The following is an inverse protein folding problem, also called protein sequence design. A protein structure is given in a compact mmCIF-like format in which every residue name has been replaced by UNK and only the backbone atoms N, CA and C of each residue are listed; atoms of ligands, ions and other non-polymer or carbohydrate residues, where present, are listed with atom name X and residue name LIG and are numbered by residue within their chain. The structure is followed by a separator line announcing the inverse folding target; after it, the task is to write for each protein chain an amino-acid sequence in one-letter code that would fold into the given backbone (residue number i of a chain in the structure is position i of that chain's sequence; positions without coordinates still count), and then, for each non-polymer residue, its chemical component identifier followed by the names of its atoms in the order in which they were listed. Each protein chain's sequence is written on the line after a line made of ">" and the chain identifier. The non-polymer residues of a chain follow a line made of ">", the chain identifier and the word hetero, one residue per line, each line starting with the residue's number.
data_IF_570695680544
#
_entry.id   IF_570695680544
#
_cell.length_a   1.000
_cell.length_b   1.000
_cell.length_c   1.000
_cell.angle_alpha   90.00
_cell.angle_beta   90.00
_cell.angle_gamma   90.00
#
_symmetry.space_group_name_H-M   'P 1'
#
loop_
_entity.id
_entity.type
_entity.pdbx_description
1 polymer ?
#
# COMPACT_ATOMS: atom_id res chain seq x y z
N UNK A 1 -17.74 33.19 4.88
CA UNK A 1 -17.49 32.50 5.09
C UNK A 1 -16.81 31.57 3.93
N UNK A 2 -15.55 31.51 4.37
CA UNK A 2 -14.58 30.34 3.18
C UNK A 2 -14.94 29.16 3.80
N UNK A 3 -15.57 28.14 2.70
CA UNK A 3 -15.84 27.16 2.68
C UNK A 3 -14.48 26.21 2.42
N UNK A 4 -14.46 25.33 3.49
CA UNK A 4 -13.18 24.65 3.62
C UNK A 4 -13.29 23.61 2.13
N UNK A 5 -12.26 24.32 1.11
CA UNK A 5 -12.03 23.15 0.15
C UNK A 5 -11.36 22.08 0.48
N UNK A 6 -12.58 20.81 0.68
CA UNK A 6 -11.59 19.89 1.20
C UNK A 6 -10.92 19.38 -0.15
N UNK A 7 -9.37 19.17 -0.02
CA UNK A 7 -8.65 18.75 -0.77
C UNK A 7 -8.69 18.08 -1.88
N UNK A 8 -9.64 16.78 -1.31
CA UNK A 8 -10.01 15.60 -2.29
C UNK A 8 -11.46 15.69 -1.90
N UNK A 9 -12.16 15.71 -2.79
CA UNK A 9 -13.92 15.00 -3.16
C UNK A 9 -13.85 13.78 -3.13
N UNK A 10 -14.72 12.75 -2.42
CA UNK A 10 -14.94 11.31 -2.22
C UNK A 10 -13.78 10.67 -3.51
N UNK A 11 -15.07 11.31 -4.63
CA UNK A 11 -14.59 11.14 -6.18
C UNK A 11 -13.36 10.90 -5.96
N UNK A 12 -12.08 12.14 -5.87
CA UNK A 12 -11.05 12.19 -5.99
C UNK A 12 -10.22 11.27 -4.88
N UNK A 13 -10.41 10.65 -4.22
CA UNK A 13 -10.05 9.80 -3.21
C UNK A 13 -10.19 8.13 -4.06
N UNK A 14 -11.34 7.87 -4.49
CA UNK A 14 -11.74 6.83 -5.09
C UNK A 14 -10.75 6.44 -6.42
N UNK A 15 -10.43 7.96 -7.03
CA UNK A 15 -9.01 7.74 -8.11
C UNK A 15 -7.97 7.60 -8.15
N UNK A 16 -7.98 8.18 -6.29
CA UNK A 16 -6.50 7.73 -5.97
C UNK A 16 -6.44 6.66 -5.50
N UNK A 17 -7.57 5.58 -5.00
CA UNK A 17 -7.35 3.90 -4.87
C UNK A 17 -7.15 3.20 -6.08
N UNK A 18 -7.86 3.51 -7.22
CA UNK A 18 -7.52 3.18 -8.08
C UNK A 18 -6.45 3.15 -8.92
N UNK A 19 -5.74 4.26 -9.05
CA UNK A 19 -4.20 4.73 -8.92
C UNK A 19 -3.13 3.73 -8.52
N UNK A 20 -3.30 3.76 -7.24
CA UNK A 20 -2.82 3.23 -6.08
C UNK A 20 -2.50 1.54 -6.46
N UNK A 21 -4.24 0.94 -6.90
CA UNK A 21 -4.05 -0.85 -6.74
C UNK A 21 -3.58 -0.86 -8.72
N UNK A 22 -3.73 -0.08 -9.21
CA UNK A 22 -2.63 -0.07 -10.36
C UNK A 22 -1.51 -0.07 -10.19
N UNK A 23 -0.70 0.81 -9.73
CA UNK A 23 0.85 1.08 -9.45
C UNK A 23 1.15 -0.54 -8.22
N UNK A 24 0.42 -0.49 -7.99
CA UNK A 24 1.10 -1.57 -6.66
C UNK A 24 0.88 -2.97 -7.41
N UNK A 25 -0.04 -3.35 -8.31
CA UNK A 25 -0.55 -4.78 -8.87
C UNK A 25 0.80 -4.91 -10.45
N UNK A 26 1.26 -3.51 -10.59
CA UNK A 26 2.17 -3.64 -11.67
C UNK A 26 3.18 -4.51 -11.55
N UNK A 27 3.19 -5.65 -12.43
CA UNK A 27 4.43 -6.71 -12.47
C UNK A 27 5.91 -6.26 -12.53
N UNK A 28 6.24 -4.65 -13.18
CA UNK A 28 7.71 -4.43 -12.81
C UNK A 28 7.73 -3.22 -11.53
N UNK A 29 6.79 -3.45 -11.25
CA UNK A 29 7.31 -2.85 -9.56
C UNK A 29 7.97 -3.40 -8.46
N UNK A 30 9.29 -3.04 -7.91
CA UNK A 30 9.94 -3.84 -7.68
C UNK A 30 9.39 -3.99 -5.60
N UNK A 31 8.67 -3.30 -5.33
CA UNK A 31 7.71 -2.77 -4.61
C UNK A 31 6.74 -3.34 -4.04
N UNK A 32 6.77 -3.52 -2.75
CA UNK A 32 5.98 -4.80 -1.98
C UNK A 32 4.70 -4.36 -2.39
N UNK A 33 3.00 -5.15 -2.40
CA UNK A 33 2.34 -4.68 -2.76
C UNK A 33 1.72 -4.84 -1.24
N UNK A 34 1.88 -5.19 0.34
CA UNK A 34 1.71 -4.49 1.37
C UNK A 34 0.79 -3.81 1.69
N UNK A 35 0.07 -3.41 2.40
CA UNK A 35 -1.16 -2.06 3.04
C UNK A 35 0.02 -1.06 3.29
N UNK A 36 1.27 -1.83 3.83
CA UNK A 36 2.05 -0.30 4.42
C UNK A 36 3.04 0.26 3.24
N UNK A 37 3.35 -0.36 2.76
CA UNK A 37 3.92 0.16 1.50
C UNK A 37 3.38 0.37 1.00
N UNK A 38 1.84 0.52 0.09
CA UNK A 38 0.60 0.69 -0.40
C UNK A 38 -0.07 2.19 0.15
N UNK A 39 0.21 2.26 0.81
CA UNK A 39 -0.19 3.50 2.19
C UNK A 39 1.17 4.52 2.34
N UNK A 40 2.61 4.24 1.83
CA UNK A 40 3.40 5.18 1.82
C UNK A 40 3.58 6.06 0.03
N UNK A 41 3.16 5.05 -0.79
CA UNK A 41 3.08 5.17 -2.50
C UNK A 41 1.96 5.92 -2.84
N UNK A 42 1.14 5.37 -1.77
CA UNK A 42 -0.33 6.70 -1.83
C UNK A 42 0.05 7.90 -1.44
N UNK A 43 0.66 8.42 -0.48
CA UNK A 43 1.54 9.50 0.00
C UNK A 43 1.96 10.49 -1.27
N UNK A 44 2.51 9.61 -1.57
CA UNK A 44 3.34 9.92 -3.02
C UNK A 44 1.83 10.90 -3.91
N UNK A 45 1.52 9.71 -4.56
CA UNK A 45 0.29 10.02 -5.39
C UNK A 45 -0.74 10.88 -5.34
N UNK A 46 -1.02 11.10 -4.01
CA UNK A 46 -1.63 11.90 -3.47
C UNK A 46 -1.71 13.50 -3.61
N UNK A 47 0.00 13.56 -3.01
CA UNK A 47 0.87 15.03 -3.20
C UNK A 47 0.94 15.29 -5.07
N UNK A 48 1.23 14.50 -5.98
CA UNK A 48 1.48 14.61 -7.64
C UNK A 48 -0.20 14.48 -7.70
N UNK A 49 -1.18 14.05 -7.46
CA UNK A 49 -2.77 14.17 -7.81
C UNK A 49 -2.73 15.88 -7.30
N UNK A 50 -2.16 16.42 -6.27
CA UNK A 50 -3.09 17.63 -5.75
C UNK A 50 -2.18 18.33 -6.51
N UNK A 51 -0.74 18.47 -7.15
CA UNK A 51 0.18 19.31 -7.99
C UNK A 51 -0.47 19.10 -9.30
N UNK A 52 -0.59 18.15 -10.28
CA UNK A 52 -1.03 17.98 -11.76
C UNK A 52 -2.60 18.61 -11.44
N UNK A 53 -3.48 18.32 -10.80
CA UNK A 53 -5.00 18.96 -10.33
C UNK A 53 -5.25 20.83 -10.32
N UNK A 54 -3.95 21.47 -9.27
CA UNK A 54 -4.20 22.62 -9.31
C UNK A 54 -4.55 22.60 -7.78
N UNK A 55 -4.80 21.78 -6.90
CA UNK A 55 -5.34 21.36 -5.76
C UNK A 55 -4.73 22.60 -4.43
N UNK A 56 -5.30 23.09 -3.73
CA UNK A 56 -4.70 23.62 -2.28
C UNK A 56 -4.42 22.35 -1.52
N UNK A 57 -3.41 22.28 -0.67
CA UNK A 57 -2.58 21.68 -0.32
C UNK A 57 -1.81 22.09 0.90
N UNK A 58 -1.51 21.47 2.10
CA UNK A 58 -0.67 22.02 3.07
C UNK A 58 0.88 22.34 2.27
N UNK A 59 1.45 23.39 2.64
CA UNK A 59 3.02 23.62 2.04
C UNK A 59 3.72 22.72 2.28
N UNK A 60 3.42 22.21 4.18
CA UNK A 60 4.45 21.34 4.04
C UNK A 60 4.86 20.06 3.31
N UNK A 61 3.89 19.46 2.57
CA UNK A 61 4.06 18.34 1.46
C UNK A 61 5.27 18.85 0.38
N UNK A 62 5.10 19.92 0.23
CA UNK A 62 6.69 20.34 -0.79
C UNK A 62 7.82 20.36 -0.38
N UNK A 63 7.94 20.07 1.13
CA UNK A 63 9.38 19.28 1.96
C UNK A 63 9.68 17.65 1.05
N UNK A 64 9.27 17.16 1.42
CA UNK A 64 8.89 15.74 1.40
C UNK A 64 8.57 15.02 -0.14
N UNK A 65 8.06 15.98 -0.46
CA UNK A 65 6.88 15.99 -2.30
C UNK A 65 6.13 14.76 -1.88
N UNK A 66 5.66 14.50 -0.65
CA UNK A 66 4.28 13.84 -0.05
C UNK A 66 3.31 14.43 0.28
N UNK A 67 2.17 13.40 0.71
CA UNK A 67 1.15 13.98 1.76
C UNK A 67 1.63 12.95 3.31
N UNK A 68 1.38 14.11 4.35
CA UNK A 68 1.74 14.60 5.91
C UNK A 68 1.00 13.23 6.10
N UNK A 69 0.98 12.15 7.40
CA UNK A 69 0.55 11.60 8.21
C UNK A 69 -0.79 11.45 8.64
N UNK A 70 -1.15 12.83 9.46
CA UNK A 70 -2.34 13.39 9.33
C UNK A 70 -3.49 13.13 8.16
N UNK A 71 -3.03 13.58 7.22
CA UNK A 71 -3.83 13.15 5.72
C UNK A 71 -3.62 11.96 5.48
N UNK A 72 -2.87 10.93 5.73
CA UNK A 72 -2.86 9.06 5.32
C UNK A 72 -3.77 9.05 6.21
N UNK A 73 -3.47 9.38 7.77
CA UNK A 73 -4.31 8.53 8.66
C UNK A 73 -5.57 8.79 8.81
N UNK A 74 -6.52 10.15 8.04
CA UNK A 74 -7.66 10.31 7.80
C UNK A 74 -8.28 9.56 6.34
N UNK A 75 -7.55 9.26 5.40
CA UNK A 75 -7.68 8.77 4.35
C UNK A 75 -7.93 7.12 4.57
N UNK A 76 -7.57 6.41 5.69
CA UNK A 76 -7.37 5.56 6.02
C UNK A 76 -8.29 5.31 6.27
N UNK A 77 -9.67 6.03 7.41
CA UNK A 77 -10.10 5.58 7.98
C UNK A 77 -11.87 5.93 7.73
N UNK A 78 -11.30 6.52 6.33
CA UNK A 78 -12.59 6.63 5.31
C UNK A 78 -12.65 5.65 4.21
N UNK A 79 -11.37 4.98 3.91
CA UNK A 79 -11.54 4.22 2.68
C UNK A 79 -11.09 2.75 3.50
N UNK A 80 -10.83 2.50 5.03
CA UNK A 80 -10.74 1.37 5.51
C UNK A 80 -10.94 -0.33 5.20
N UNK A 81 -12.44 -0.14 4.50
CA UNK A 81 -12.94 -1.32 4.02
C UNK A 81 -12.02 -1.45 2.15
N UNK A 82 -12.00 -0.70 1.68
CA UNK A 82 -11.14 -0.86 0.27
C UNK A 82 -10.02 -1.17 0.84
N UNK A 83 -9.18 -0.24 1.13
CA UNK A 83 -7.38 -0.41 1.46
C UNK A 83 -7.58 -1.84 2.46
N UNK A 84 -8.48 -2.94 2.89
CA UNK A 84 -8.46 -3.61 3.79
C UNK A 84 -8.53 -5.00 2.72
N UNK A 85 -9.74 -4.74 1.57
CA UNK A 85 -9.83 -5.63 0.35
C UNK A 85 -8.47 -5.68 -0.38
N UNK A 86 -7.85 -4.63 -0.98
CA UNK A 86 -7.00 -4.72 -1.80
C UNK A 86 -5.42 -5.07 -1.53
N UNK A 87 -5.20 -4.83 -0.37
CA UNK A 87 -3.98 -4.35 -0.02
C UNK A 87 -3.76 -5.73 1.27
N UNK A 88 -2.60 -6.61 1.56
CA UNK A 88 -2.88 -7.67 2.44
C UNK A 88 -1.69 -6.92 3.33
N UNK A 89 -1.80 -7.28 4.76
CA UNK A 89 -1.57 -7.32 6.20
C UNK A 89 0.11 -6.94 6.14
N UNK A 90 0.60 -7.98 5.37
CA UNK A 90 1.80 -8.45 5.63
C UNK A 90 3.01 -8.54 4.41
N UNK A 91 3.86 -7.67 4.90
CA UNK A 91 4.97 -7.66 3.74
C UNK A 91 5.14 -9.03 3.27
N UNK A 92 4.81 -9.24 2.60
CA UNK A 92 6.15 -10.63 2.43
C UNK A 92 7.37 -10.67 1.41
N UNK A 93 8.25 -9.94 1.83
CA UNK A 93 9.50 -10.14 1.62
C UNK A 93 9.81 -11.65 1.47
N UNK A 94 9.91 -11.63 0.06
CA UNK A 94 9.99 -13.22 -1.12
C UNK A 94 11.29 -13.63 -0.11
N UNK A 95 10.65 -14.47 0.89
CA UNK A 95 11.62 -15.07 1.44
C UNK A 95 12.44 -16.55 0.19
N UNK A 96 12.79 -16.15 -0.80
CA UNK A 96 13.53 -16.96 -1.84
C UNK A 96 14.58 -17.51 -0.95
N UNK A 97 14.77 -18.10 0.58
CA UNK A 97 15.90 -18.89 0.98
C UNK A 97 14.98 -19.83 2.06
N UNK A 98 13.66 -20.41 2.09
CA UNK A 98 13.31 -21.29 2.50
C UNK A 98 13.00 -22.80 1.48
N UNK A 99 14.10 -23.24 0.95
CA UNK A 99 14.07 -24.66 0.80
C UNK A 99 14.67 -25.47 1.97
N UNK A 100 13.83 -25.55 3.20
CA UNK A 100 13.91 -26.48 3.91
C UNK A 100 12.81 -27.62 3.85
N UNK A 101 13.92 -29.16 3.81
CA UNK A 101 12.98 -30.23 2.85
C UNK A 101 13.19 -30.87 4.71
N UNK A 102 12.16 -30.86 4.81
CA UNK A 102 11.50 -32.03 6.41
C UNK A 102 11.22 -33.19 5.35
N UNK A 103 12.36 -34.11 5.00
CA UNK A 103 12.50 -35.10 4.59
C UNK A 103 11.72 -35.94 5.96
N UNK A 104 10.52 -36.30 6.15
CA UNK A 104 10.41 -36.89 7.07
C UNK A 104 10.93 -38.24 6.96
N UNK A 105 11.81 -39.06 7.50
CA UNK A 105 12.71 -39.60 8.19
C UNK A 105 11.36 -40.95 9.13
N UNK A 106 10.54 -41.76 7.90
CA UNK A 106 9.98 -43.14 8.59
C UNK A 106 11.10 -44.34 9.25
N UNK A 107 10.52 -44.31 10.46
CA UNK A 107 11.53 -45.72 11.08
C UNK A 107 11.58 -46.39 9.88
N UNK A 108 12.37 -47.26 9.37
CA UNK A 108 12.29 -48.69 8.37
C UNK A 108 12.59 -49.61 9.15
N UNK A 109 11.11 -50.41 9.27
CA UNK A 109 11.12 -51.79 9.64
C UNK A 109 11.82 -52.84 9.59
N UNK A 110 13.18 -52.92 9.49
CA UNK A 110 13.70 -53.79 8.88
C UNK A 110 13.38 -55.58 9.77
N UNK A 111 12.44 -56.36 9.15
CA UNK A 111 12.43 -58.03 9.90
C UNK A 111 13.59 -58.75 9.24
N UNK A 112 14.42 -59.56 9.76
CA UNK A 112 14.99 -61.04 9.80
C UNK A 112 16.28 -60.92 8.48
N UNK A 113 17.43 -61.77 9.28
CA UNK A 113 18.20 -62.72 8.58
C UNK A 113 18.36 -63.64 10.02
#
# INVERSE_FOLDING_TARGET
>A
MKTDDKVFTCEKEFLLLKKLEAEVNDDQNPDCGCRTCSLQILRHLAYQFAVENNKQYPSAWNNNKVADEVWLLQFEMRHSIEISEYFDLECIADNKASNSPWTTSEPGTTSNI
#
